data_IF_285916123616
#
_entry.id   IF_285916123616
#
_cell.length_a   1.000
_cell.length_b   1.000
_cell.length_c   1.000
_cell.angle_alpha   90.00
_cell.angle_beta   90.00
_cell.angle_gamma   90.00
#
_symmetry.space_group_name_H-M   'P 1'
#
loop_
_entity.id
_entity.type
_entity.pdbx_description
1 polymer ?
#
# COMPACT_ATOMS: atom_id res chain seq x y z
N UNK A 1 -8.61 -19.03 -27.40
CA UNK A 1 -7.45 -19.23 -26.23
C UNK A 1 -8.64 -19.10 -25.25
N UNK A 2 -8.81 -20.14 -24.67
CA UNK A 2 -9.71 -20.24 -23.15
C UNK A 2 -8.44 -20.14 -22.40
N UNK A 3 -8.15 -18.62 -21.93
CA UNK A 3 -7.04 -18.46 -20.78
C UNK A 3 -7.20 -19.47 -19.62
N UNK A 4 -6.32 -19.48 -18.60
CA UNK A 4 -6.68 -20.37 -17.47
C UNK A 4 -7.24 -18.94 -16.27
N UNK A 5 -8.40 -19.45 -16.22
CA UNK A 5 -8.62 -18.22 -15.18
C UNK A 5 -8.23 -18.31 -13.86
N UNK A 6 -8.02 -19.39 -13.13
CA UNK A 6 -7.66 -19.68 -11.87
C UNK A 6 -6.81 -19.50 -11.81
N UNK A 7 -5.51 -19.89 -12.86
CA UNK A 7 -3.85 -18.45 -12.73
C UNK A 7 -4.05 -17.24 -13.13
N UNK A 8 -4.71 -16.92 -13.94
CA UNK A 8 -4.98 -15.41 -14.02
C UNK A 8 -5.26 -14.77 -12.74
N UNK A 9 -6.29 -15.41 -11.76
CA UNK A 9 -7.14 -14.79 -10.76
C UNK A 9 -5.49 -14.67 -9.58
N UNK A 10 -5.11 -16.06 -9.76
CA UNK A 10 -3.66 -15.72 -8.53
C UNK A 10 -2.59 -14.99 -9.00
N UNK A 11 -2.36 -14.84 -10.11
CA UNK A 11 -1.27 -13.92 -10.62
C UNK A 11 -1.88 -12.48 -9.89
N UNK A 12 -3.15 -11.76 -10.27
CA UNK A 12 -3.69 -10.59 -9.83
C UNK A 12 -3.57 -10.41 -8.55
N UNK A 13 -3.73 -11.74 -7.78
CA UNK A 13 -3.54 -11.62 -6.28
C UNK A 13 -2.02 -11.31 -5.42
N UNK A 14 -1.37 -12.14 -6.51
CA UNK A 14 -0.06 -11.55 -5.74
C UNK A 14 0.52 -10.58 -5.94
N UNK A 15 0.09 -9.96 -7.56
CA UNK A 15 0.52 -8.82 -7.64
C UNK A 15 -0.28 -7.31 -6.54
N UNK A 16 -1.20 -7.73 -6.42
CA UNK A 16 -1.76 -7.22 -5.33
C UNK A 16 -0.73 -6.97 -4.13
N UNK A 17 -0.36 -8.27 -3.56
CA UNK A 17 -0.06 -8.40 -2.25
C UNK A 17 1.11 -7.87 -2.80
N UNK A 18 2.37 -8.09 -3.28
CA UNK A 18 3.20 -7.05 -4.10
C UNK A 18 3.11 -5.66 -3.90
N UNK A 19 2.21 -5.30 -4.42
CA UNK A 19 1.73 -3.82 -4.82
C UNK A 19 1.42 -3.04 -3.03
N UNK A 20 0.88 -4.17 -2.26
CA UNK A 20 0.45 -3.68 -0.95
C UNK A 20 1.63 -3.52 -0.11
N UNK A 21 2.36 -4.62 0.16
CA UNK A 21 4.01 -4.33 0.51
C UNK A 21 4.66 -3.01 0.08
N UNK A 22 4.56 -3.00 -1.26
CA UNK A 22 5.68 -1.61 -1.60
C UNK A 22 4.77 -0.47 -1.05
N UNK A 23 3.48 -0.27 -1.01
CA UNK A 23 2.88 0.95 -0.52
C UNK A 23 2.62 1.02 1.24
N UNK A 24 2.61 0.16 1.79
CA UNK A 24 3.28 -0.35 3.39
C UNK A 24 4.89 0.85 3.68
N UNK A 25 5.28 0.23 2.59
CA UNK A 25 7.26 0.17 3.32
C UNK A 25 7.12 1.47 2.45
N UNK A 26 6.98 2.44 1.57
CA UNK A 26 6.65 3.59 1.25
C UNK A 26 6.02 4.86 2.05
N UNK A 27 4.65 4.51 2.93
CA UNK A 27 4.29 5.12 4.10
C UNK A 27 5.20 4.93 5.03
N UNK A 28 5.69 4.23 5.54
CA UNK A 28 6.47 3.47 6.78
C UNK A 28 7.90 4.54 6.36
N UNK A 29 8.28 4.78 5.41
CA UNK A 29 9.22 5.66 4.91
C UNK A 29 8.76 7.42 5.38
N UNK A 30 7.57 7.12 4.66
CA UNK A 30 7.48 8.77 5.10
C UNK A 30 6.94 9.09 6.27
N UNK A 31 6.57 8.26 7.05
CA UNK A 31 6.11 8.67 8.30
C UNK A 31 7.58 8.80 9.50
N UNK A 32 8.60 8.12 8.87
CA UNK A 32 9.64 8.18 9.60
C UNK A 32 10.24 9.58 9.37
N UNK A 33 10.12 9.44 8.31
CA UNK A 33 10.59 11.23 7.82
C UNK A 33 10.10 12.14 8.17
N UNK A 34 8.94 12.64 8.16
CA UNK A 34 8.38 13.58 8.62
C UNK A 34 8.74 13.94 10.55
N UNK A 35 8.68 12.23 10.91
CA UNK A 35 9.14 12.13 12.79
C UNK A 35 10.54 12.60 12.64
N UNK A 36 11.44 12.27 11.84
CA UNK A 36 12.97 12.72 11.80
C UNK A 36 13.20 14.41 11.60
N UNK A 37 12.70 15.00 10.38
CA UNK A 37 12.41 16.65 10.31
C UNK A 37 11.71 17.36 11.65
N UNK A 38 10.70 16.14 12.06
CA UNK A 38 10.01 17.11 13.20
C UNK A 38 11.12 17.61 14.33
N UNK A 39 11.86 16.54 14.93
CA UNK A 39 12.43 16.33 15.61
C UNK A 39 13.82 17.35 15.46
N UNK A 40 14.10 17.76 14.08
CA UNK A 40 15.35 18.96 13.84
C UNK A 40 15.09 19.92 13.78
N UNK A 41 13.20 20.28 13.49
CA UNK A 41 12.43 21.35 13.37
C UNK A 41 12.49 22.14 14.96
N UNK A 42 12.03 21.24 15.71
CA UNK A 42 12.33 21.65 17.30
C UNK A 42 13.23 21.82 17.78
N UNK A 43 14.88 21.85 17.08
CA UNK A 43 16.32 22.71 17.48
C UNK A 43 16.01 24.25 17.38
N UNK A 44 16.74 24.74 18.56
CA UNK A 44 16.55 26.27 18.57
C UNK A 44 17.53 26.88 17.20
N UNK A 45 16.90 27.62 16.63
CA UNK A 45 17.80 27.97 15.08
C UNK A 45 17.67 27.56 14.15
N UNK A 46 16.68 26.27 13.71
CA UNK A 46 16.48 25.47 13.03
C UNK A 46 15.43 26.17 11.98
N UNK A 47 15.81 26.05 10.67
CA UNK A 47 15.19 26.26 9.08
C UNK A 47 13.81 26.13 9.66
N UNK A 48 12.79 26.62 9.33
CA UNK A 48 11.19 26.72 9.10
C UNK A 48 10.93 25.58 7.88
N UNK A 49 12.48 25.49 6.85
CA UNK A 49 11.75 24.66 5.88
C UNK A 49 11.30 23.42 6.45
N UNK A 50 11.90 23.07 7.24
CA UNK A 50 12.52 21.79 8.14
C UNK A 50 10.86 21.08 8.73
N UNK A 51 9.90 22.05 9.03
CA UNK A 51 8.73 21.96 9.96
C UNK A 51 7.47 22.02 8.31
N UNK A 52 7.71 22.67 7.22
CA UNK A 52 7.38 22.66 5.81
C UNK A 52 7.15 21.25 5.34
N UNK A 53 8.55 20.90 5.10
CA UNK A 53 8.73 19.30 4.82
C UNK A 53 8.31 18.16 5.43
N UNK A 54 8.73 18.46 6.73
CA UNK A 54 7.83 17.54 7.59
C UNK A 54 6.51 17.23 7.56
N UNK A 55 5.34 18.37 7.18
CA UNK A 55 4.21 18.12 6.95
C UNK A 55 3.67 17.93 5.52
N UNK A 56 4.61 17.77 4.55
CA UNK A 56 4.62 17.32 3.01
C UNK A 56 4.70 16.22 3.17
N UNK A 57 5.55 15.34 3.80
CA UNK A 57 5.72 13.54 4.33
C UNK A 57 4.87 13.27 5.25
N UNK A 58 4.13 13.54 6.31
CA UNK A 58 2.42 13.39 6.81
C UNK A 58 1.59 13.63 5.81
N UNK A 59 1.76 14.51 5.01
CA UNK A 59 0.52 14.44 4.33
C UNK A 59 0.89 13.13 2.73
N UNK A 60 1.80 12.58 2.63
CA UNK A 60 2.11 11.76 1.83
C UNK A 60 1.92 10.63 2.33
N UNK A 61 2.34 10.32 3.71
CA UNK A 61 1.89 9.40 4.24
C UNK A 61 0.25 8.99 4.54
N UNK A 62 -0.63 10.21 4.79
CA UNK A 62 -1.72 10.22 4.66
C UNK A 62 -2.65 9.84 3.34
N UNK A 63 -2.16 10.03 2.69
CA UNK A 63 -2.74 9.63 1.16
C UNK A 63 -1.94 8.18 0.73
N UNK A 64 -1.14 7.77 1.19
CA UNK A 64 -0.48 5.74 0.98
C UNK A 64 -1.47 5.27 1.88
N UNK A 65 -1.93 5.84 3.11
CA UNK A 65 -2.55 5.34 3.97
C UNK A 65 -3.87 5.01 3.06
N UNK A 66 -4.40 6.06 2.11
CA UNK A 66 -5.52 5.91 1.11
C UNK A 66 -5.62 4.55 0.97
N UNK A 67 -4.45 4.93 -0.25
CA UNK A 67 -4.30 3.80 -0.94
C UNK A 67 -3.82 2.31 -1.13
N UNK A 68 -3.35 2.29 0.16
CA UNK A 68 -3.37 1.20 1.17
C UNK A 68 -4.36 0.47 1.33
N UNK A 69 -5.61 1.35 1.66
CA UNK A 69 -6.90 0.54 2.48
C UNK A 69 -7.65 0.08 0.99
N UNK A 70 -7.85 1.09 -0.44
CA UNK A 70 -7.92 0.70 -1.77
C UNK A 70 -7.70 -0.47 -2.08
N UNK A 71 -6.11 -1.15 -2.44
CA UNK A 71 -5.41 -2.20 -2.50
C UNK A 71 -6.11 -3.20 -1.70
N UNK A 72 -6.19 -2.81 -0.04
CA UNK A 72 -6.40 -4.44 0.53
C UNK A 72 -7.81 -4.42 0.32
N UNK A 73 -8.71 -3.49 -0.50
CA UNK A 73 -10.66 -3.81 -0.24
C UNK A 73 -10.31 -4.71 -1.70
N UNK A 74 -9.29 -4.40 -3.05
CA UNK A 74 -9.31 -5.50 -3.89
C UNK A 74 -8.55 -5.97 -3.53
N UNK A 75 -7.66 -6.41 -3.02
CA UNK A 75 -7.27 -7.77 -2.39
C UNK A 75 -7.98 -8.88 -2.21
N UNK A 76 -8.95 -7.95 -1.01
CA UNK A 76 -10.00 -9.42 -0.48
C UNK A 76 -11.38 -9.55 -1.34
N UNK A 77 -11.47 -8.87 -2.66
CA UNK A 77 -12.25 -8.84 -3.39
C UNK A 77 -12.11 -10.29 -4.31
N UNK A 78 -10.72 -9.85 -4.59
CA UNK A 78 -9.92 -10.60 -5.78
C UNK A 78 -9.31 -12.08 -5.04
N UNK A 79 -9.36 -12.08 -3.76
CA UNK A 79 -9.78 -13.57 -2.82
C UNK A 79 -10.35 -14.44 -2.99
N UNK A 80 -11.71 -13.28 -2.93
CA UNK A 80 -12.76 -14.23 -2.77
C UNK A 80 -13.15 -14.83 -4.15
N UNK A 81 -12.94 -14.04 -5.20
CA UNK A 81 -12.89 -14.55 -6.46
C UNK A 81 -12.05 -15.89 -7.43
N UNK A 82 -10.89 -15.69 -6.52
CA UNK A 82 -9.74 -16.94 -7.07
C UNK A 82 -10.56 -18.16 -6.15
N UNK A 83 -10.82 -17.80 -5.09
CA UNK A 83 -11.65 -19.33 -4.07
C UNK A 83 -12.59 -19.35 -4.93
N UNK A 84 -13.29 -18.78 -5.18
CA UNK A 84 -15.20 -19.44 -5.90
C UNK A 84 -14.00 -20.45 -7.32
N UNK A 85 -13.46 -19.77 -8.35
CA UNK A 85 -12.78 -20.07 -8.97
C UNK A 85 -12.11 -21.60 -9.00
N UNK A 86 -11.63 -21.94 -7.30
CA UNK A 86 -10.93 -23.07 -7.26
C UNK A 86 -11.57 -23.95 -6.95
N UNK A 87 -13.13 -23.24 -6.21
CA UNK A 87 -13.80 -24.33 -6.19
C UNK A 87 -14.84 -25.13 -7.22
N UNK A 88 -15.19 -24.12 -8.15
CA UNK A 88 -15.47 -24.69 -9.75
C UNK A 88 -14.33 -25.61 -9.77
N UNK A 89 -13.69 -25.64 -10.21
CA UNK A 89 -12.24 -26.27 -10.92
C UNK A 89 -12.78 -27.61 -9.64
N UNK A 90 -12.50 -27.47 -8.81
CA UNK A 90 -12.56 -28.97 -7.92
C UNK A 90 -13.89 -29.85 -7.45
N UNK A 91 -14.80 -29.13 -8.14
CA UNK A 91 -16.35 -30.15 -9.15
C UNK A 91 -16.42 -30.35 -10.01
N UNK A 92 -15.73 -30.30 -10.88
CA UNK A 92 -15.48 -30.41 -12.39
C UNK A 92 -14.96 -32.25 -12.53
#
# INVERSE_FOLDING_TARGET
>A
MSGDPLGEAQATEDALRAQLGDLIGAKARAEHEAARLDVRAGLPGADPELAALADRHRAQAARLAAEVEEVRSSLRAQEVRTESLRADAAGA
#
